data_IF_985499101230
#
_entry.id   IF_985499101230
#
_cell.length_a   1.000
_cell.length_b   1.000
_cell.length_c   1.000
_cell.angle_alpha   90.00
_cell.angle_beta   90.00
_cell.angle_gamma   90.00
#
_symmetry.space_group_name_H-M   'P 1'
#
loop_
_entity.id
_entity.type
_entity.pdbx_description
1 polymer ?
#
# COMPACT_ATOMS: atom_id res chain seq x y z
N UNK A 1 -42.87 -47.35 36.58
CA UNK A 1 -42.44 -46.03 35.60
C UNK A 1 -42.78 -46.85 34.28
N UNK A 2 -43.58 -46.74 33.41
CA UNK A 2 -43.92 -47.51 32.06
C UNK A 2 -42.58 -46.98 31.47
N UNK A 3 -42.12 -48.03 30.57
CA UNK A 3 -40.53 -47.30 29.62
C UNK A 3 -41.61 -47.16 28.04
N UNK A 4 -41.09 -46.15 27.67
CA UNK A 4 -41.70 -45.17 26.09
C UNK A 4 -41.00 -46.51 25.08
N UNK A 5 -42.00 -47.22 24.63
CA UNK A 5 -42.13 -47.89 23.39
C UNK A 5 -41.72 -46.87 21.83
N UNK A 6 -40.72 -47.45 21.15
CA UNK A 6 -40.16 -46.23 20.26
C UNK A 6 -41.32 -46.41 19.12
N UNK A 7 -41.65 -45.47 18.16
CA UNK A 7 -42.33 -45.59 17.51
C UNK A 7 -42.25 -46.64 16.26
N UNK A 8 -43.06 -47.40 16.11
CA UNK A 8 -42.75 -48.47 14.74
C UNK A 8 -42.74 -47.72 13.16
N UNK A 9 -41.20 -47.43 12.50
CA UNK A 9 -41.23 -46.42 11.29
C UNK A 9 -41.95 -47.06 10.16
N UNK A 10 -43.51 -46.35 9.76
CA UNK A 10 -43.71 -46.50 8.66
C UNK A 10 -43.36 -46.55 7.29
N UNK A 11 -43.54 -47.46 6.42
CA UNK A 11 -43.03 -47.48 5.60
C UNK A 11 -43.77 -46.53 4.37
N UNK A 12 -42.81 -45.31 4.01
CA UNK A 12 -43.45 -44.52 2.82
C UNK A 12 -42.80 -44.77 1.88
N UNK A 13 -44.14 -45.31 0.89
CA UNK A 13 -43.77 -45.20 -0.19
C UNK A 13 -44.15 -43.80 -1.27
N UNK A 14 -43.74 -43.76 -2.09
CA UNK A 14 -43.24 -43.28 -3.00
C UNK A 14 -44.18 -43.52 -4.65
N UNK A 15 -44.84 -42.67 -5.16
CA UNK A 15 -45.08 -42.69 -6.22
C UNK A 15 -44.78 -43.11 -7.25
N UNK A 16 -44.86 -44.32 -8.03
CA UNK A 16 -44.23 -45.35 -9.24
C UNK A 16 -43.48 -44.08 -10.34
N UNK A 17 -42.21 -44.07 -10.27
CA UNK A 17 -41.29 -43.06 -11.60
C UNK A 17 -41.42 -41.96 -11.05
N UNK A 18 -41.43 -41.81 -9.72
CA UNK A 18 -41.19 -40.54 -9.11
C UNK A 18 -38.88 -40.48 -9.20
N UNK A 19 -38.77 -41.49 -8.63
CA UNK A 19 -37.05 -41.95 -8.69
C UNK A 19 -36.81 -41.91 -10.43
N UNK A 20 -37.39 -42.43 -11.42
CA UNK A 20 -36.71 -42.54 -12.30
C UNK A 20 -37.24 -41.29 -13.27
N UNK A 21 -38.24 -40.81 -12.90
CA UNK A 21 -37.59 -39.01 -13.08
C UNK A 21 -36.62 -38.13 -12.92
N UNK A 22 -36.54 -38.57 -11.52
CA UNK A 22 -35.39 -37.56 -10.87
C UNK A 22 -34.01 -38.51 -11.33
N UNK A 23 -33.59 -39.30 -11.38
CA UNK A 23 -32.50 -40.21 -12.46
C UNK A 23 -32.80 -39.51 -13.61
N UNK A 24 -33.37 -39.54 -14.46
CA UNK A 24 -33.33 -38.66 -15.55
C UNK A 24 -32.99 -37.80 -15.64
N UNK A 25 -33.31 -36.81 -14.62
CA UNK A 25 -33.05 -35.33 -14.19
C UNK A 25 -31.48 -35.08 -14.38
N UNK A 26 -30.56 -36.56 -13.08
CA UNK A 26 -29.49 -36.10 -12.79
C UNK A 26 -28.66 -36.42 -13.88
N UNK A 27 -29.07 -37.68 -14.73
CA UNK A 27 -28.43 -37.60 -16.17
C UNK A 27 -28.39 -36.70 -16.92
N UNK A 28 -29.79 -36.19 -17.48
CA UNK A 28 -29.33 -35.15 -18.31
C UNK A 28 -28.83 -33.61 -18.07
N UNK A 29 -28.80 -33.46 -16.21
CA UNK A 29 -27.57 -32.56 -15.95
C UNK A 29 -26.15 -32.81 -15.99
N UNK A 30 -25.83 -34.07 -16.17
CA UNK A 30 -25.02 -34.85 -16.13
C UNK A 30 -24.60 -34.38 -17.59
N UNK A 31 -25.16 -35.07 -18.21
CA UNK A 31 -24.80 -34.59 -19.72
C UNK A 31 -24.72 -33.36 -20.11
N UNK A 32 -25.32 -32.45 -19.74
CA UNK A 32 -25.13 -30.85 -19.94
C UNK A 32 -23.26 -30.32 -19.20
N UNK A 33 -23.54 -30.96 -18.26
CA UNK A 33 -22.05 -30.56 -17.38
C UNK A 33 -20.96 -31.44 -18.42
N UNK A 34 -20.92 -31.92 -19.11
CA UNK A 34 -19.70 -32.82 -19.67
C UNK A 34 -20.28 -32.19 -21.30
N UNK A 35 -21.21 -31.30 -21.84
CA UNK A 35 -21.09 -30.87 -22.90
C UNK A 35 -20.64 -29.52 -22.38
N UNK A 36 -21.02 -28.72 -21.64
CA UNK A 36 -20.05 -27.59 -20.98
C UNK A 36 -18.90 -27.54 -21.01
N UNK A 37 -18.22 -28.85 -20.11
CA UNK A 37 -16.71 -29.57 -20.16
C UNK A 37 -15.81 -29.41 -21.34
N UNK A 38 -16.71 -30.11 -22.75
CA UNK A 38 -16.15 -30.20 -23.75
C UNK A 38 -16.16 -29.49 -24.52
N UNK A 39 -16.97 -28.32 -24.33
CA UNK A 39 -17.05 -26.83 -25.42
C UNK A 39 -15.80 -25.92 -25.03
N UNK A 40 -15.76 -25.78 -23.29
CA UNK A 40 -14.66 -25.31 -22.58
C UNK A 40 -13.73 -25.97 -22.86
N UNK A 41 -13.13 -27.27 -22.96
CA UNK A 41 -12.21 -28.01 -23.80
C UNK A 41 -12.02 -27.88 -24.91
N UNK A 42 -13.01 -27.86 -25.63
CA UNK A 42 -12.61 -27.51 -27.33
C UNK A 42 -12.38 -25.74 -27.89
N UNK A 43 -12.72 -24.83 -26.56
CA UNK A 43 -12.55 -23.57 -26.52
C UNK A 43 -11.07 -23.23 -26.72
N UNK A 44 -10.33 -24.34 -25.39
CA UNK A 44 -9.36 -23.99 -24.70
C UNK A 44 -8.32 -24.94 -25.77
N UNK A 45 -8.51 -25.21 -26.70
CA UNK A 45 -7.77 -26.53 -27.19
C UNK A 45 -7.59 -25.68 -29.08
N UNK A 46 -8.79 -25.10 -29.14
CA UNK A 46 -8.73 -23.86 -30.39
C UNK A 46 -7.69 -22.61 -30.08
N UNK A 47 -7.61 -22.35 -29.25
CA UNK A 47 -6.43 -21.01 -28.61
C UNK A 47 -7.65 -19.42 -28.68
N UNK A 48 -8.92 -19.92 -29.40
CA UNK A 48 -9.43 -18.53 -29.80
C UNK A 48 -9.97 -17.85 -28.41
N UNK A 49 -9.90 -18.53 -26.94
CA UNK A 49 -10.60 -17.80 -25.99
C UNK A 49 -8.94 -16.84 -25.48
N UNK A 50 -7.92 -17.61 -26.19
CA UNK A 50 -7.19 -16.60 -25.79
C UNK A 50 -6.57 -15.33 -26.40
N UNK A 51 -6.76 -16.09 -27.50
CA UNK A 51 -6.92 -14.64 -28.44
C UNK A 51 -8.11 -13.64 -28.54
N UNK A 52 -8.86 -13.90 -28.02
CA UNK A 52 -10.25 -12.79 -27.89
C UNK A 52 -9.89 -11.98 -26.74
N UNK A 53 -9.19 -12.60 -25.76
CA UNK A 53 -9.17 -12.40 -24.72
C UNK A 53 -7.81 -11.15 -24.33
N UNK A 54 -6.42 -11.49 -25.46
CA UNK A 54 -5.82 -10.53 -25.92
C UNK A 54 -6.19 -9.86 -26.66
N UNK A 55 -7.01 -9.65 -27.23
CA UNK A 55 -7.44 -8.82 -28.31
C UNK A 55 -8.68 -7.59 -27.56
N UNK A 56 -8.96 -8.02 -26.41
CA UNK A 56 -9.75 -7.21 -25.20
C UNK A 56 -8.41 -6.61 -24.47
N UNK A 57 -7.26 -6.83 -24.63
CA UNK A 57 -6.42 -6.21 -23.56
C UNK A 57 -5.53 -4.62 -24.49
N UNK A 58 -6.04 -4.84 -25.72
CA UNK A 58 -5.56 -3.46 -26.59
C UNK A 58 -6.21 -2.01 -26.44
N UNK A 59 -5.55 -1.59 -26.08
CA UNK A 59 -5.93 0.19 -24.77
C UNK A 59 -7.00 0.60 -26.33
N UNK A 60 -7.80 0.56 -25.76
CA UNK A 60 -9.79 1.61 -26.73
C UNK A 60 -9.14 2.54 -25.72
N UNK A 61 -8.30 3.34 -25.96
CA UNK A 61 -7.63 4.64 -26.47
C UNK A 61 -8.22 4.42 -28.16
N UNK A 62 -9.16 4.93 -28.54
CA UNK A 62 -9.60 4.97 -29.76
C UNK A 62 -9.26 6.97 -29.79
N UNK A 63 -7.61 6.83 -29.67
CA UNK A 63 -6.90 8.11 -30.07
C UNK A 63 -7.05 7.70 -31.62
N UNK A 64 -7.95 8.07 -32.38
CA UNK A 64 -8.18 8.40 -33.84
C UNK A 64 -6.73 8.99 -34.16
N UNK A 65 -5.87 7.83 -34.69
CA UNK A 65 -4.51 8.10 -34.92
C UNK A 65 -4.91 7.89 -36.73
N UNK A 66 -6.37 7.52 -37.17
CA UNK A 66 -6.76 8.09 -38.63
C UNK A 66 -6.68 9.70 -38.94
N UNK A 67 -6.46 10.58 -38.28
CA UNK A 67 -7.02 12.19 -38.71
C UNK A 67 -5.48 12.27 -37.94
N UNK A 68 -4.59 12.70 -37.98
CA UNK A 68 -3.53 13.39 -38.20
C UNK A 68 -3.74 14.95 -38.45
N UNK A 69 -3.96 15.61 -37.68
CA UNK A 69 -4.08 17.08 -38.13
C UNK A 69 -3.46 17.82 -39.19
N UNK A 70 -4.42 18.08 -40.20
CA UNK A 70 -3.54 19.06 -41.25
C UNK A 70 -2.65 20.17 -40.55
N UNK A 71 -3.08 20.51 -39.65
CA UNK A 71 -1.97 21.49 -38.58
C UNK A 71 -2.18 21.05 -37.33
N UNK A 72 -0.96 21.23 -36.58
CA UNK A 72 -0.39 21.19 -35.48
C UNK A 72 -1.15 22.57 -34.16
N UNK A 73 -2.01 21.92 -33.37
CA UNK A 73 -2.63 23.29 -32.62
C UNK A 73 -1.58 24.75 -31.38
N UNK A 74 -0.03 24.27 -31.79
CA UNK A 74 0.54 25.19 -31.73
C UNK A 74 1.41 25.70 -33.07
N UNK A 75 1.45 25.06 -34.09
CA UNK A 75 1.62 25.88 -35.00
C UNK A 75 0.60 27.05 -35.80
N UNK A 76 -0.57 26.77 -34.99
CA UNK A 76 -1.62 27.35 -35.91
C UNK A 76 -1.30 28.97 -35.13
N UNK A 77 -0.74 28.87 -33.93
CA UNK A 77 -0.37 30.47 -33.94
C UNK A 77 1.10 31.23 -34.20
N UNK A 78 1.79 30.11 -35.03
CA UNK A 78 2.67 30.71 -35.62
C UNK A 78 2.64 31.27 -37.02
N UNK A 79 1.68 30.77 -37.34
CA UNK A 79 1.23 31.02 -39.31
C UNK A 79 0.37 32.33 -38.99
N UNK A 80 0.07 32.90 -40.30
CA UNK A 80 -0.66 33.50 -40.48
C UNK A 80 -2.12 33.56 -40.62
N UNK A 81 -2.91 34.13 -40.46
CA UNK A 81 -4.79 34.04 -40.15
C UNK A 81 -4.74 33.81 -41.66
N UNK A 82 -5.40 32.39 -41.99
CA UNK A 82 -5.84 31.59 -43.10
C UNK A 82 -5.12 30.77 -43.55
N UNK A 83 -3.84 30.46 -42.93
CA UNK A 83 -3.52 28.81 -43.24
C UNK A 83 -4.22 27.64 -42.68
N UNK A 84 -4.21 26.81 -43.40
CA UNK A 84 -5.23 25.48 -42.56
C UNK A 84 -4.38 24.37 -42.40
N UNK A 85 -3.09 24.55 -43.69
CA UNK A 85 -2.54 23.26 -43.70
C UNK A 85 -0.92 23.44 -44.14
N UNK A 86 -0.26 22.82 -43.75
CA UNK A 86 1.55 22.47 -43.86
C UNK A 86 1.60 22.71 -45.46
N UNK A 87 0.89 22.01 -46.50
CA UNK A 87 0.96 22.03 -47.58
C UNK A 87 1.16 24.04 -48.21
N UNK A 88 0.17 24.90 -47.83
CA UNK A 88 0.82 26.10 -48.03
C UNK A 88 2.02 26.40 -47.64
N UNK A 89 3.47 25.59 -47.20
CA UNK A 89 4.49 25.90 -47.16
C UNK A 89 5.13 25.28 -48.35
N UNK A 90 4.54 24.53 -48.72
CA UNK A 90 5.20 23.49 -49.87
C UNK A 90 4.45 24.43 -51.22
N UNK A 91 3.21 24.94 -51.45
CA UNK A 91 3.08 25.71 -52.74
C UNK A 91 4.04 26.89 -52.32
N UNK A 92 4.15 27.83 -51.50
CA UNK A 92 5.25 28.99 -51.24
C UNK A 92 6.61 28.64 -51.61
N UNK A 93 7.01 27.76 -51.67
CA UNK A 93 8.59 26.55 -51.81
C UNK A 93 8.55 26.51 -53.43
N UNK A 94 7.58 26.28 -54.11
CA UNK A 94 7.60 26.13 -55.50
C UNK A 94 6.98 27.07 -56.45
N UNK A 95 6.29 28.60 -55.57
CA UNK A 95 6.57 29.93 -56.11
C UNK A 95 7.77 30.59 -55.58
N UNK A 96 8.27 30.20 -55.45
CA UNK A 96 10.16 30.78 -54.94
C UNK A 96 10.20 31.81 -53.79
N UNK A 97 8.52 32.07 -53.01
CA UNK A 97 8.81 32.81 -52.24
C UNK A 97 9.28 32.88 -50.63
N UNK A 98 9.86 33.28 -50.11
CA UNK A 98 10.30 33.37 -48.68
C UNK A 98 9.52 32.80 -47.63
N UNK A 99 10.14 31.98 -46.70
CA UNK A 99 8.68 31.14 -45.85
C UNK A 99 8.61 32.31 -44.81
N UNK A 100 9.23 33.58 -44.75
CA UNK A 100 8.54 34.97 -44.15
C UNK A 100 7.66 35.50 -44.48
N UNK A 101 6.54 35.24 -45.80
CA UNK A 101 4.94 35.75 -46.23
C UNK A 101 4.43 34.62 -45.77
N UNK A 102 4.77 33.41 -44.95
CA UNK A 102 3.55 32.45 -44.46
C UNK A 102 3.61 32.85 -42.77
N UNK A 103 4.90 32.90 -42.23
CA UNK A 103 5.36 33.40 -40.59
C UNK A 103 5.08 34.58 -40.34
N UNK A 104 3.81 34.82 -39.30
CA UNK A 104 3.67 36.18 -38.67
C UNK A 104 4.48 36.52 -37.94
N UNK A 105 5.34 37.33 -38.46
CA UNK A 105 6.36 38.17 -37.87
C UNK A 105 5.96 39.18 -36.68
N UNK A 106 4.92 39.37 -36.71
CA UNK A 106 4.56 39.54 -35.35
C UNK A 106 4.81 39.15 -33.60
N UNK A 107 4.64 37.93 -34.06
CA UNK A 107 4.90 36.98 -33.10
C UNK A 107 6.31 36.31 -32.66
N UNK A 108 7.29 36.27 -33.88
CA UNK A 108 8.36 36.00 -33.11
C UNK A 108 8.94 36.61 -33.51
N UNK A 109 9.43 36.91 -31.61
CA UNK A 109 10.58 38.20 -31.82
C UNK A 109 12.02 37.87 -31.14
N UNK A 110 12.60 38.13 -31.18
CA UNK A 110 14.10 38.02 -30.26
C UNK A 110 14.36 37.73 -28.44
N UNK A 111 13.33 38.34 -28.32
CA UNK A 111 12.07 38.08 -26.54
C UNK A 111 12.23 36.42 -26.45
N UNK A 112 13.47 36.61 -25.50
CA UNK A 112 13.13 34.78 -24.35
C UNK A 112 12.03 35.22 -23.10
N UNK A 113 10.90 34.58 -22.94
CA UNK A 113 10.30 34.47 -22.27
C UNK A 113 10.69 33.59 -21.14
N UNK A 114 11.03 33.70 -19.77
CA UNK A 114 11.25 32.89 -19.03
C UNK A 114 9.61 32.74 -18.25
N UNK A 115 9.18 31.33 -18.63
CA UNK A 115 8.56 30.73 -17.79
C UNK A 115 8.08 30.50 -16.04
N UNK A 116 6.34 31.39 -15.76
CA UNK A 116 6.41 30.97 -14.35
C UNK A 116 6.67 30.10 -13.77
N UNK A 117 7.93 30.26 -12.66
CA UNK A 117 8.36 29.43 -11.50
C UNK A 117 6.42 28.68 -10.70
N UNK A 118 6.68 27.72 -11.15
CA UNK A 118 5.74 27.05 -9.94
C UNK A 118 6.27 26.46 -8.84
N UNK A 119 5.57 26.48 -7.87
CA UNK A 119 6.02 25.57 -6.68
C UNK A 119 5.98 24.35 -6.86
N UNK A 120 6.92 23.65 -5.85
CA UNK A 120 6.87 21.93 -6.80
C UNK A 120 5.99 21.34 -5.81
N UNK A 121 4.55 20.84 -6.38
CA UNK A 121 3.46 19.99 -5.67
C UNK A 121 3.80 19.76 -4.27
N UNK A 122 4.59 19.40 -4.12
CA UNK A 122 4.95 18.60 -2.82
C UNK A 122 6.10 19.57 -1.51
N UNK A 123 5.93 20.70 -1.66
CA UNK A 123 6.59 21.67 -0.82
C UNK A 123 5.70 21.10 1.03
N UNK A 124 6.62 20.76 1.34
CA UNK A 124 6.79 20.92 3.01
C UNK A 124 5.91 21.85 3.51
N UNK A 125 4.79 22.16 3.82
CA UNK A 125 4.34 23.21 4.58
C UNK A 125 5.46 24.00 5.95
N UNK A 126 6.30 22.68 6.30
CA UNK A 126 7.21 23.68 7.13
C UNK A 126 8.37 22.58 7.12
N UNK A 127 9.46 23.56 7.40
CA UNK A 127 10.95 23.01 7.12
C UNK A 127 10.58 21.79 8.10
N UNK A 128 11.14 20.88 7.72
CA UNK A 128 11.78 19.24 8.35
C UNK A 128 12.40 19.94 9.63
N UNK A 129 11.99 19.19 10.75
CA UNK A 129 12.45 19.63 11.89
C UNK A 129 13.34 18.13 11.94
N UNK A 130 15.11 18.95 11.87
CA UNK A 130 16.33 18.26 12.35
C UNK A 130 16.11 17.98 13.75
N UNK A 131 15.76 16.77 14.18
CA UNK A 131 16.26 16.14 15.94
C UNK A 131 17.67 16.78 16.65
N UNK A 132 17.60 17.37 17.34
CA UNK A 132 18.39 17.50 18.17
C UNK A 132 18.65 16.25 18.91
N UNK A 133 20.24 15.34 18.46
CA UNK A 133 20.20 14.50 18.86
C UNK A 133 22.02 14.61 20.46
N UNK A 134 21.54 14.09 21.07
CA UNK A 134 22.53 14.64 22.26
C UNK A 134 23.64 13.48 22.16
N UNK A 135 25.00 14.45 22.48
CA UNK A 135 26.29 12.75 22.74
C UNK A 135 25.75 12.24 24.28
N UNK A 136 26.40 11.30 24.29
CA UNK A 136 26.32 10.12 26.10
C UNK A 136 26.78 10.80 27.10
N UNK A 137 28.01 12.01 26.81
CA UNK A 137 28.43 13.26 27.24
C UNK A 137 27.48 13.97 28.04
N UNK A 138 26.85 14.82 26.87
CA UNK A 138 25.86 15.99 27.12
C UNK A 138 25.16 15.22 27.86
N UNK A 139 24.23 13.91 27.44
CA UNK A 139 23.05 13.65 28.16
C UNK A 139 23.18 13.47 29.84
N UNK A 140 24.98 12.62 30.36
CA UNK A 140 25.54 12.62 31.92
C UNK A 140 25.22 14.07 32.41
N UNK A 141 25.50 15.17 31.19
CA UNK A 141 26.02 16.25 32.12
C UNK A 141 24.59 17.05 32.46
N UNK A 142 23.54 17.34 31.72
CA UNK A 142 22.12 17.54 31.40
C UNK A 142 20.96 16.58 32.86
N UNK A 143 21.52 15.58 32.90
CA UNK A 143 21.21 14.25 34.08
C UNK A 143 21.46 14.82 34.96
N UNK A 144 22.74 15.13 34.98
CA UNK A 144 23.33 15.58 36.45
C UNK A 144 22.82 16.91 36.96
N UNK A 145 22.82 17.80 36.16
CA UNK A 145 22.09 19.20 36.30
C UNK A 145 20.63 19.04 36.79
N UNK A 146 20.17 18.65 36.12
CA UNK A 146 18.63 18.25 36.23
C UNK A 146 18.20 17.78 37.77
N UNK A 147 19.32 16.77 38.20
CA UNK A 147 19.15 15.88 39.60
C UNK A 147 19.80 17.29 40.59
N UNK A 148 20.87 17.60 40.19
CA UNK A 148 21.22 18.62 41.43
C UNK A 148 20.36 20.08 41.68
N UNK A 149 19.92 21.02 40.46
CA UNK A 149 18.80 21.32 40.37
C UNK A 149 17.16 21.29 41.61
N UNK A 150 17.13 19.25 40.63
CA UNK A 150 15.78 19.51 41.95
C UNK A 150 16.39 18.82 42.71
N UNK A 151 17.44 18.78 43.49
CA UNK A 151 18.01 18.12 44.89
C UNK A 151 18.13 19.73 45.51
N UNK A 152 18.27 20.97 45.26
CA UNK A 152 18.71 22.22 45.45
C UNK A 152 16.98 22.66 46.05
N UNK A 153 16.28 22.36 44.82
CA UNK A 153 15.14 22.98 45.33
C UNK A 153 14.34 22.20 46.01
N UNK A 154 14.55 21.11 46.09
CA UNK A 154 13.90 20.11 47.70
C UNK A 154 14.35 20.70 49.07
N UNK A 155 16.39 20.83 48.90
CA UNK A 155 16.53 21.50 50.45
C UNK A 155 16.13 22.85 50.67
N UNK A 156 15.78 23.75 49.27
CA UNK A 156 15.61 25.28 49.40
C UNK A 156 13.61 25.40 49.88
N UNK A 157 12.95 24.14 49.98
CA UNK A 157 12.00 23.65 50.22
C UNK A 157 11.98 23.54 51.56
N UNK A 158 13.06 22.51 51.97
CA UNK A 158 12.93 22.28 53.49
C UNK A 158 13.61 23.75 54.66
N UNK A 159 14.43 24.24 53.77
CA UNK A 159 14.95 25.86 54.31
C UNK A 159 13.78 26.79 54.03
N UNK A 160 12.89 26.49 53.83
CA UNK A 160 11.55 27.75 53.77
C UNK A 160 10.81 27.24 54.53
N UNK A 161 10.39 25.86 55.03
CA UNK A 161 9.47 25.58 55.73
C UNK A 161 8.55 24.64 55.18
N UNK A 162 8.70 24.71 54.05
CA UNK A 162 7.46 24.51 53.06
C UNK A 162 7.45 22.61 53.11
N UNK A 163 8.10 22.87 53.33
CA UNK A 163 7.92 20.65 53.57
C UNK A 163 8.99 20.56 54.43
N UNK A 164 8.51 19.18 55.67
CA UNK A 164 9.36 18.65 56.56
C UNK A 164 10.52 18.34 56.33
N UNK A 165 11.55 18.15 56.68
CA UNK A 165 13.27 17.22 56.62
C UNK A 165 12.71 15.54 56.54
N UNK A 166 12.98 14.87 54.99
CA UNK A 166 12.89 13.45 55.34
C UNK A 166 13.29 13.03 56.18
N UNK A 167 13.02 11.80 56.85
CA UNK A 167 12.92 10.85 57.50
C UNK A 167 14.26 10.25 57.22
N UNK A 168 14.69 9.51 57.99
CA UNK A 168 15.72 8.55 57.55
C UNK A 168 15.64 7.55 57.30
N UNK A 169 16.25 6.54 56.12
CA UNK A 169 15.87 5.42 55.08
C UNK A 169 15.96 4.39 56.13
N UNK A 170 15.26 3.70 57.28
CA UNK A 170 15.68 2.22 57.65
C UNK A 170 14.89 1.23 57.06
N UNK A 171 16.23 0.30 57.25
CA UNK A 171 15.90 -0.95 56.22
C UNK A 171 15.99 -1.88 57.75
N UNK A 172 15.17 -3.52 57.40
CA UNK A 172 15.54 -4.56 57.95
C UNK A 172 16.84 -4.85 58.56
N UNK A 173 17.95 -4.81 57.24
CA UNK A 173 19.64 -4.82 57.76
C UNK A 173 20.17 -3.79 58.31
N UNK A 174 19.27 -2.64 58.22
CA UNK A 174 19.84 -1.27 58.85
C UNK A 174 19.21 -0.67 60.13
N UNK A 175 18.54 -1.79 61.03
CA UNK A 175 17.67 -1.70 61.88
C UNK A 175 18.17 -1.35 63.17
N UNK A 176 19.29 -2.67 63.57
CA UNK A 176 19.94 -2.18 64.93
C UNK A 176 21.24 -1.26 64.87
N UNK A 177 21.32 -0.97 63.53
CA UNK A 177 22.38 0.49 63.25
C UNK A 177 21.85 1.74 63.93
N UNK A 178 20.21 2.21 63.45
CA UNK A 178 19.76 2.98 63.60
C UNK A 178 18.68 3.39 64.56
N UNK A 179 18.26 2.06 64.83
CA UNK A 179 17.06 2.36 66.16
C UNK A 179 17.91 1.38 66.91
N UNK A 180 19.07 1.12 67.52
CA UNK A 180 19.45 -0.12 68.18
C UNK A 180 19.08 0.61 69.88
N UNK A 181 18.85 1.34 70.44
CA UNK A 181 18.33 1.62 71.83
C UNK A 181 16.89 1.33 71.88
N UNK A 182 16.42 1.64 70.50
CA UNK A 182 14.64 1.12 70.98
C UNK A 182 14.05 -0.25 70.34
N UNK A 183 15.11 -0.64 69.51
CA UNK A 183 15.20 -2.28 69.25
C UNK A 183 15.43 -3.11 70.22
N UNK A 184 16.53 -2.92 71.21
CA UNK A 184 16.48 -3.62 72.32
C UNK A 184 15.71 -3.88 73.46
N UNK A 185 14.55 -2.71 73.46
CA UNK A 185 13.31 -2.30 74.29
C UNK A 185 12.00 -2.65 73.65
N UNK A 186 11.65 -2.61 72.80
CA UNK A 186 10.64 -3.49 71.51
C UNK A 186 10.81 -3.93 70.67
N UNK A 187 11.51 -5.19 70.05
CA UNK A 187 11.84 -5.59 69.03
C UNK A 187 10.99 -5.72 67.81
N UNK A 188 9.87 -5.98 68.14
CA UNK A 188 8.76 -6.33 67.24
C UNK A 188 7.80 -4.93 66.75
N UNK A 189 8.23 -3.74 67.75
CA UNK A 189 7.38 -2.97 67.29
C UNK A 189 8.40 -2.26 66.85
N UNK A 190 9.60 -1.88 66.70
CA UNK A 190 10.20 -1.70 65.64
C UNK A 190 10.46 -2.22 64.50
N UNK A 191 10.10 -3.27 64.47
CA UNK A 191 9.83 -4.22 63.18
C UNK A 191 8.94 -3.75 62.46
N UNK A 192 7.97 -3.50 62.75
CA UNK A 192 6.71 -3.32 62.70
C UNK A 192 6.38 -2.00 62.22
N UNK A 193 7.26 -1.14 62.84
CA UNK A 193 7.46 0.24 62.40
C UNK A 193 8.19 0.33 61.11
N UNK A 194 9.53 -0.40 60.63
CA UNK A 194 10.15 -0.36 59.68
C UNK A 194 9.72 -1.22 58.72
N UNK A 195 8.76 -2.30 58.55
CA UNK A 195 7.97 -2.86 57.62
C UNK A 195 6.48 -1.54 57.41
N UNK A 196 6.29 -0.83 58.18
CA UNK A 196 5.10 -0.50 57.30
C UNK A 196 6.09 0.99 56.60
N UNK A 197 6.96 1.21 57.12
CA UNK A 197 8.15 2.12 56.65
C UNK A 197 8.36 1.76 55.00
N UNK A 198 9.21 0.44 55.36
CA UNK A 198 9.10 -0.46 54.09
C UNK A 198 7.73 -0.26 52.60
N UNK A 199 6.86 -0.71 53.63
CA UNK A 199 5.61 -0.49 52.24
C UNK A 199 5.34 0.43 52.20
N UNK A 200 4.80 1.68 52.72
CA UNK A 200 4.96 3.36 52.71
C UNK A 200 5.75 3.58 51.37
N UNK A 201 6.75 3.14 51.40
CA UNK A 201 7.81 3.63 50.38
C UNK A 201 7.49 3.04 48.96
N UNK A 202 7.17 1.27 49.24
CA UNK A 202 7.23 0.43 48.13
C UNK A 202 5.63 1.05 47.40
N UNK A 203 4.69 1.37 48.30
CA UNK A 203 3.61 2.27 47.74
C UNK A 203 3.44 3.15 47.39
N UNK A 204 3.80 4.30 47.84
CA UNK A 204 4.39 5.26 47.20
C UNK A 204 5.47 5.56 45.98
N UNK A 205 6.04 4.19 45.78
CA UNK A 205 6.70 4.38 44.10
C UNK A 205 5.24 3.26 43.14
N UNK A 206 5.33 2.48 43.88
CA UNK A 206 3.80 1.80 43.23
C UNK A 206 2.98 3.01 43.00
N UNK A 207 2.07 3.72 43.50
CA UNK A 207 1.18 5.57 43.24
C UNK A 207 1.54 5.93 42.29
N UNK A 208 3.20 5.96 42.55
CA UNK A 208 3.89 6.88 41.58
C UNK A 208 3.91 6.52 40.20
N UNK A 209 3.95 5.13 39.76
CA UNK A 209 4.24 4.31 39.25
C UNK A 209 2.79 4.41 38.55
N UNK A 210 1.38 3.93 39.22
CA UNK A 210 0.18 4.29 38.63
C UNK A 210 0.19 5.50 38.45
N UNK A 211 0.01 6.46 38.54
CA UNK A 211 -0.25 8.03 38.23
C UNK A 211 0.54 8.26 36.78
N UNK A 212 1.54 7.78 36.77
CA UNK A 212 2.46 7.89 35.13
C UNK A 212 2.19 6.68 34.18
N UNK A 213 1.20 5.55 34.93
CA UNK A 213 0.86 4.50 33.42
C UNK A 213 0.02 5.61 32.91
N UNK A 214 -0.20 5.58 31.69
CA UNK A 214 -1.26 5.56 30.86
C UNK A 214 -2.56 5.05 30.90
N UNK A 215 -3.29 5.79 30.92
CA UNK A 215 -4.88 5.45 30.84
C UNK A 215 -5.15 4.62 29.36
N UNK A 216 -6.02 3.53 29.20
CA UNK A 216 -6.12 2.80 27.69
C UNK A 216 -6.51 3.46 26.75
N UNK A 217 -7.35 4.74 27.30
CA UNK A 217 -7.82 5.83 25.86
C UNK A 217 -6.63 6.31 25.67
N UNK A 218 -6.07 7.34 26.42
CA UNK A 218 -4.33 7.70 26.34
C UNK A 218 -3.22 6.71 25.50
N UNK A 219 -3.39 5.90 26.19
CA UNK A 219 -2.41 4.67 24.87
C UNK A 219 -3.02 4.23 23.76
N UNK A 220 -4.52 4.24 23.68
CA UNK A 220 -5.10 3.96 22.36
C UNK A 220 -4.89 5.71 21.38
N UNK A 221 -4.96 6.46 21.87
CA UNK A 221 -4.39 7.49 20.77
C UNK A 221 -3.13 7.54 20.56
N UNK A 222 -2.37 7.59 21.39
CA UNK A 222 -0.82 7.56 21.23
C UNK A 222 -0.38 6.69 20.08
N UNK A 223 -0.47 5.03 20.06
CA UNK A 223 -0.96 4.12 19.16
C UNK A 223 -1.48 4.47 17.69
N UNK A 224 -2.64 5.20 17.87
CA UNK A 224 -3.07 5.88 17.15
C UNK A 224 -2.44 6.46 16.06
N UNK A 225 -1.77 7.54 16.59
CA UNK A 225 -1.02 9.37 16.18
C UNK A 225 0.41 8.54 15.95
N UNK A 226 0.88 7.50 16.32
CA UNK A 226 1.97 6.64 15.61
C UNK A 226 1.73 6.12 14.78
N UNK A 227 0.52 5.63 14.62
CA UNK A 227 0.37 5.19 12.70
C UNK A 227 0.08 5.81 12.18
N UNK A 228 -0.94 6.66 12.53
CA UNK A 228 -1.55 7.98 11.68
C UNK A 228 -0.29 8.69 10.86
N UNK A 229 0.68 8.66 10.17
CA UNK A 229 1.02 9.39 9.63
C UNK A 229 0.70 10.05 8.66
N UNK A 230 1.19 11.54 8.58
CA UNK A 230 0.88 12.46 7.76
C UNK A 230 1.09 12.13 6.27
N UNK A 231 -0.10 11.97 5.77
CA UNK A 231 -0.69 11.71 4.42
C UNK A 231 -0.47 12.70 3.28
N UNK A 232 -0.46 14.18 3.85
CA UNK A 232 -0.66 15.42 2.90
C UNK A 232 0.07 15.77 1.97
N UNK A 233 1.10 15.18 1.69
CA UNK A 233 2.44 15.53 1.01
C UNK A 233 2.40 14.66 0.06
N UNK A 234 2.35 13.42 0.04
CA UNK A 234 2.71 11.95 -0.68
C UNK A 234 1.83 10.81 -0.32
N UNK A 235 0.74 10.39 -0.95
CA UNK A 235 0.46 8.84 -0.81
C UNK A 235 1.26 8.29 -1.13
N UNK A 236 1.63 6.96 -0.52
CA UNK A 236 2.30 5.57 -0.84
C UNK A 236 0.99 4.74 -1.44
N UNK A 237 0.93 4.23 -2.55
CA UNK A 237 -0.10 2.77 -2.71
C UNK A 237 0.53 2.03 -3.08
N UNK A 238 0.17 0.81 -3.11
CA UNK A 238 0.99 -0.36 -3.79
C UNK A 238 -0.94 -0.98 -3.95
N UNK A 239 0.09 -1.67 -5.17
CA UNK A 239 -1.01 -2.77 -6.18
C UNK A 239 -0.99 -4.17 -5.98
N UNK A 240 -1.45 -4.90 -5.35
CA UNK A 240 -1.50 -6.42 -5.35
C UNK A 240 -2.26 -7.26 -6.34
N UNK A 241 -1.88 -8.16 -6.62
CA UNK A 241 -2.80 -8.84 -6.95
C UNK A 241 -2.50 -10.43 -7.05
N UNK A 242 -3.45 -10.85 -6.46
CA UNK A 242 -4.18 -12.17 -5.87
C UNK A 242 -4.72 -13.27 -6.66
N UNK A 243 -4.18 -14.36 -6.73
CA UNK A 243 -4.79 -15.70 -7.56
C UNK A 243 -6.41 -15.96 -6.92
N UNK A 244 -6.18 -16.23 -5.81
CA UNK A 244 -7.42 -17.00 -4.86
C UNK A 244 -7.87 -16.14 -3.45
N UNK A 245 -8.82 -15.42 -3.81
CA UNK A 245 -9.38 -15.08 -2.41
C UNK A 245 -10.53 -15.62 -1.62
N UNK A 246 -10.62 -16.89 -2.14
CA UNK A 246 -11.75 -17.47 -1.66
C UNK A 246 -11.88 -17.77 -0.24
N UNK A 247 -10.54 -17.60 0.32
CA UNK A 247 -10.66 -18.66 1.85
C UNK A 247 -11.07 -16.78 3.06
N UNK A 248 -12.50 -17.03 3.56
CA UNK A 248 -12.43 -15.94 4.22
C UNK A 248 -11.60 -15.59 5.68
N UNK A 249 -10.40 -16.20 5.85
CA UNK A 249 -9.62 -15.98 6.48
C UNK A 249 -8.27 -14.95 5.69
N UNK A 250 -8.38 -15.23 4.77
CA UNK A 250 -7.49 -14.19 3.91
C UNK A 250 -8.14 -12.56 3.86
N UNK A 251 -9.71 -12.68 3.80
CA UNK A 251 -10.34 -11.85 3.70
C UNK A 251 -10.25 -10.91 4.66
N UNK A 252 -10.34 -11.92 5.70
CA UNK A 252 -10.28 -10.94 7.04
C UNK A 252 -9.33 -10.36 7.91
N UNK A 253 -8.00 -11.11 7.35
CA UNK A 253 -6.67 -10.45 7.71
C UNK A 253 -6.55 -9.17 6.87
N UNK A 254 -6.45 -9.25 5.68
CA UNK A 254 -6.47 -8.62 4.79
C UNK A 254 -6.84 -6.89 4.84
N UNK A 255 -8.28 -7.10 5.52
CA UNK A 255 -9.66 -6.05 5.71
C UNK A 255 -8.94 -5.21 6.90
N UNK A 256 -8.98 -6.50 7.88
CA UNK A 256 -8.76 -6.38 9.25
C UNK A 256 -7.12 -5.38 9.45
N UNK A 257 -6.28 -5.66 8.97
CA UNK A 257 -4.96 -5.01 8.97
C UNK A 257 -5.23 -3.67 7.92
N UNK A 258 -5.52 -3.44 6.83
CA UNK A 258 -5.83 -2.43 6.57
C UNK A 258 -6.77 -1.45 7.32
N UNK A 259 -7.61 -1.76 7.81
CA UNK A 259 -8.65 -1.12 8.93
C UNK A 259 -7.56 -0.43 9.91
N UNK A 260 -6.93 -1.91 10.99
CA UNK A 260 -6.00 -1.62 11.95
C UNK A 260 -4.99 -0.60 11.41
N UNK A 261 -4.04 -0.10 10.37
CA UNK A 261 -2.98 0.38 9.98
C UNK A 261 -3.99 1.72 9.46
N UNK A 262 -5.10 2.06 9.85
CA UNK A 262 -6.09 3.23 8.83
C UNK A 262 -5.87 3.62 7.25
N UNK A 263 -5.40 2.31 6.71
CA UNK A 263 -4.97 1.95 5.42
C UNK A 263 -6.52 2.73 4.31
N UNK A 264 -6.27 3.25 3.41
CA UNK A 264 -7.29 3.14 2.47
C UNK A 264 -6.97 2.08 0.74
N UNK A 265 -8.47 1.92 0.45
CA UNK A 265 -7.86 1.81 -0.62
C UNK A 265 -9.27 0.57 -1.30
N UNK A 266 -9.09 -0.57 -2.46
CA UNK A 266 -10.04 -1.06 -2.65
C UNK A 266 -10.06 -2.87 -3.01
N UNK A 267 -10.82 -3.70 -2.51
CA UNK A 267 -10.22 -5.17 -3.39
C UNK A 267 -11.22 -5.37 -4.64
N UNK A 268 -11.44 -5.38 -5.19
CA UNK A 268 -11.34 -5.99 -6.74
C UNK A 268 -11.30 -7.76 -6.38
N UNK A 269 -12.94 -8.09 -6.22
CA UNK A 269 -13.15 -9.78 -6.19
C UNK A 269 -12.98 -9.80 -7.96
N UNK A 270 -12.60 -10.81 -8.68
CA UNK A 270 -13.28 -11.33 -9.97
C UNK A 270 -12.67 -12.76 -10.10
N UNK A 271 -13.18 -13.74 -10.71
CA UNK A 271 -12.80 -14.61 -10.92
C UNK A 271 -11.61 -15.22 -11.33
N UNK A 272 -10.64 -14.68 -12.33
CA UNK A 272 -9.75 -14.54 -13.29
C UNK A 272 -8.05 -13.72 -12.32
N UNK A 273 -8.62 -12.76 -11.91
CA UNK A 273 -8.00 -11.59 -11.00
C UNK A 273 -8.05 -10.85 -10.15
N UNK A 274 -7.75 -11.07 -8.93
CA UNK A 274 -8.09 -10.17 -7.59
C UNK A 274 -7.20 -8.98 -6.89
N UNK A 275 -7.36 -8.39 -7.69
CA UNK A 275 -6.83 -6.73 -7.14
C UNK A 275 -7.19 -6.07 -5.86
N UNK A 276 -6.02 -6.61 -5.07
CA UNK A 276 -5.65 -5.30 -3.78
C UNK A 276 -5.13 -4.36 -3.63
N UNK A 277 -5.79 -2.83 -4.19
CA UNK A 277 -5.37 -1.26 -4.01
C UNK A 277 -5.48 -0.75 -2.58
N UNK A 278 -4.46 -0.47 -2.08
CA UNK A 278 -4.28 -0.23 -0.95
C UNK A 278 -3.07 1.68 -0.75
N UNK A 279 -3.69 1.96 -0.18
CA UNK A 279 -3.38 3.61 0.40
C UNK A 279 -3.02 3.88 1.28
N UNK A 280 -1.71 4.15 1.45
CA UNK A 280 -1.02 4.80 2.97
C UNK A 280 0.30 5.34 2.81
N UNK A 281 0.35 5.85 4.42
CA UNK A 281 2.03 6.00 4.57
C UNK A 281 2.75 4.89 4.73
N UNK A 282 4.48 5.58 3.99
CA UNK A 282 5.18 4.59 3.93
C UNK A 282 5.24 3.61 5.16
N UNK A 283 5.79 3.47 6.31
CA UNK A 283 5.59 2.78 7.86
C UNK A 283 4.20 1.66 7.43
N UNK A 284 3.30 2.40 7.22
CA UNK A 284 1.73 1.41 6.98
C UNK A 284 2.04 0.74 5.70
N UNK A 285 2.41 1.27 4.80
CA UNK A 285 2.85 0.36 3.49
C UNK A 285 4.11 -0.92 3.80
N UNK A 286 5.15 -0.62 4.48
CA UNK A 286 6.16 -1.77 4.79
C UNK A 286 5.47 -2.89 5.66
N UNK A 287 4.76 -2.67 6.34
CA UNK A 287 4.10 -3.50 7.42
C UNK A 287 2.85 -4.52 6.33
N UNK A 288 1.67 -3.74 5.74
CA UNK A 288 1.17 -4.53 4.48
C UNK A 288 1.76 -5.08 3.67
N UNK A 289 2.70 -4.57 2.68
CA UNK A 289 3.52 -5.07 1.96
C UNK A 289 4.15 -6.52 2.90
N UNK A 290 5.21 -6.48 4.23
CA UNK A 290 5.38 -7.86 4.71
C UNK A 290 3.93 -8.77 5.11
N UNK A 291 2.58 -8.14 5.17
CA UNK A 291 1.41 -9.13 5.59
C UNK A 291 1.07 -10.16 4.17
N UNK A 292 1.22 -9.13 3.27
CA UNK A 292 0.36 -10.10 1.98
C UNK A 292 1.51 -10.83 1.38
N UNK A 293 2.66 -10.47 1.12
CA UNK A 293 3.85 -11.51 0.46
C UNK A 293 4.67 -12.02 1.53
N UNK A 294 4.77 -12.08 2.68
CA UNK A 294 5.70 -13.09 3.80
C UNK A 294 4.93 -13.51 4.91
N UNK A 295 3.27 -12.89 5.43
CA UNK A 295 2.82 -13.58 6.72
C UNK A 295 1.09 -14.23 5.94
N UNK A 296 0.77 -13.83 5.07
CA UNK A 296 -0.25 -14.97 4.42
C UNK A 296 0.48 -15.89 3.68
N UNK A 297 -0.14 -16.94 3.65
CA UNK A 297 0.16 -18.16 3.76
C UNK A 297 -0.87 -18.75 2.28
N UNK A 298 -0.56 -17.85 1.40
CA UNK A 298 -1.80 -18.12 0.11
C UNK A 298 -2.21 -19.30 0.07
N UNK A 299 -1.35 -20.37 -0.24
CA UNK A 299 -1.53 -21.45 -0.51
C UNK A 299 -2.53 -22.74 0.37
N UNK A 300 -2.33 -22.16 1.39
CA UNK A 300 -3.00 -23.17 2.60
C UNK A 300 -4.53 -22.82 2.92
N UNK A 301 -5.09 -23.73 1.73
CA UNK A 301 -6.64 -24.27 2.10
C UNK A 301 -6.85 -24.44 3.30
N UNK A 302 -8.10 -24.05 4.25
CA UNK A 302 -8.73 -24.15 5.49
C UNK A 302 -8.26 -25.43 6.03
N UNK A 303 -7.97 -25.20 7.26
CA UNK A 303 -7.77 -26.29 8.33
C UNK A 303 -8.41 -27.70 8.29
N UNK A 304 -8.30 -28.65 7.54
CA UNK A 304 -9.15 -29.53 7.79
C UNK A 304 -9.51 -30.43 6.99
N UNK A 305 -8.91 -31.02 6.14
CA UNK A 305 -9.12 -32.05 5.15
C UNK A 305 -7.63 -32.72 4.81
N UNK A 306 -7.41 -33.49 5.53
CA UNK A 306 -6.06 -34.08 5.23
C UNK A 306 -6.03 -35.30 3.80
N UNK A 307 -5.51 -34.84 2.60
CA UNK A 307 -5.26 -35.57 1.67
C UNK A 307 -3.99 -35.04 0.58
N UNK A 308 -3.26 -35.26 1.24
CA UNK A 308 -1.90 -35.66 0.37
C UNK A 308 -1.60 -35.34 -1.20
N UNK A 309 -1.81 -34.08 -1.31
CA UNK A 309 -1.12 -33.59 -2.76
C UNK A 309 -0.06 -32.73 -1.86
N UNK A 310 1.67 -33.31 -2.03
CA UNK A 310 2.64 -32.61 -1.97
C UNK A 310 2.75 -32.63 -3.18
N UNK A 311 2.32 -31.22 -3.52
CA UNK A 311 2.86 -29.99 -4.28
C UNK A 311 3.77 -28.65 -3.71
N UNK A 312 4.52 -29.59 -3.25
CA UNK A 312 5.15 -28.41 -2.45
C UNK A 312 5.99 -27.43 -3.45
N UNK A 313 5.78 -27.55 -4.69
CA UNK A 313 6.63 -26.97 -5.75
C UNK A 313 5.64 -25.97 -6.71
N UNK A 314 4.88 -25.37 -6.38
CA UNK A 314 4.55 -23.78 -7.39
C UNK A 314 5.05 -22.70 -6.21
N UNK A 315 6.48 -22.79 -7.44
CA UNK A 315 7.29 -21.67 -6.93
C UNK A 315 6.85 -20.53 -7.21
N UNK A 316 5.67 -19.76 -7.61
CA UNK A 316 4.44 -18.51 -7.73
C UNK A 316 3.91 -18.71 -6.44
N UNK A 317 4.81 -17.16 -6.12
CA UNK A 317 3.98 -16.63 -4.80
C UNK A 317 2.09 -16.32 -5.18
N UNK A 318 1.45 -16.87 -4.12
CA UNK A 318 -0.18 -16.79 -4.44
C UNK A 318 -0.61 -15.26 -4.72
N UNK A 319 0.47 -14.15 -4.08
CA UNK A 319 0.11 -13.23 -3.82
C UNK A 319 1.41 -12.36 -4.92
N UNK A 320 0.98 -10.77 -5.53
CA UNK A 320 2.29 -11.06 -6.62
C UNK A 320 2.01 -9.05 -5.92
N UNK A 321 3.19 -8.40 -5.70
CA UNK A 321 3.20 -6.90 -6.09
C UNK A 321 3.12 -6.49 -7.28
N UNK A 322 2.16 -5.71 -8.02
CA UNK A 322 2.45 -5.74 -9.42
C UNK A 322 3.17 -4.33 -9.45
N UNK A 323 2.48 -3.22 -8.76
CA UNK A 323 2.91 -1.92 -8.67
C UNK A 323 3.33 -1.43 -7.21
N UNK A 324 4.31 -0.35 -7.03
CA UNK A 324 4.38 0.15 -5.93
C UNK A 324 4.56 2.20 -6.10
N UNK A 325 4.10 2.67 -5.89
CA UNK A 325 4.28 4.20 -6.25
C UNK A 325 4.27 5.02 -4.61
N UNK A 326 3.64 6.56 -5.66
CA UNK A 326 3.51 7.76 -4.93
C UNK A 326 2.73 8.64 -5.77
N UNK A 327 1.70 8.58 -5.00
CA UNK A 327 0.44 9.65 -5.68
C UNK A 327 0.47 10.64 -4.55
N UNK A 328 -0.36 11.87 -5.32
CA UNK A 328 -0.61 13.13 -5.09
C UNK A 328 -1.60 13.17 -4.11
N UNK A 329 -3.03 12.15 -3.95
CA UNK A 329 -3.98 12.47 -3.35
C UNK A 329 -4.34 11.04 -2.77
N UNK A 330 -5.20 10.51 -1.96
CA UNK A 330 -6.03 9.40 -1.58
C UNK A 330 -7.45 9.29 -2.33
N UNK A 331 -7.44 8.51 -3.56
CA UNK A 331 -8.70 8.05 -4.06
C UNK A 331 -9.77 7.43 -3.58
N UNK A 332 -9.18 6.68 -2.62
CA UNK A 332 -10.23 6.48 -1.37
C UNK A 332 -10.55 6.26 0.24
N UNK A 333 -12.04 6.20 0.51
CA UNK A 333 -11.88 6.57 2.00
C UNK A 333 -11.79 5.55 3.09
N UNK A 334 -12.06 4.22 2.57
CA UNK A 334 -12.12 3.24 3.25
C UNK A 334 -11.40 2.00 2.42
N UNK A 335 -10.92 1.07 3.09
CA UNK A 335 -10.78 -0.07 2.57
C UNK A 335 -12.46 -0.97 2.14
N UNK A 336 -12.41 -0.98 0.97
CA UNK A 336 -13.76 -1.86 0.64
C UNK A 336 -13.41 -2.99 -0.10
N UNK A 337 -14.76 -4.06 -0.40
CA UNK A 337 -14.61 -5.56 -0.53
C UNK A 337 -15.80 -4.78 -1.94
N UNK A 338 -15.25 -5.23 -3.26
CA UNK A 338 -16.71 -5.23 -4.37
C UNK A 338 -16.21 -6.44 -5.06
N UNK A 339 -17.21 -7.20 -4.96
CA UNK A 339 -17.07 -8.39 -5.62
C UNK A 339 -17.47 -7.61 -7.64
N UNK A 340 -17.12 -8.51 -8.17
CA UNK A 340 -17.22 -7.39 -9.38
C UNK A 340 -17.17 -9.00 -10.79
N UNK A 341 -18.19 -9.59 -11.11
CA UNK A 341 -18.49 -10.43 -11.71
C UNK A 341 -18.50 -10.07 -13.26
N UNK A 342 -17.89 -9.24 -13.76
CA UNK A 342 -17.19 -8.58 -15.32
C UNK A 342 -16.15 -7.60 -14.89
N UNK A 343 -15.32 -8.20 -16.16
CA UNK A 343 -13.99 -7.12 -16.05
C UNK A 343 -14.24 -5.65 -16.37
N UNK A 344 -15.70 -5.19 -17.01
CA UNK A 344 -16.00 -3.80 -17.53
C UNK A 344 -16.35 -3.47 -16.51
N UNK A 345 -16.91 -4.00 -15.61
CA UNK A 345 -17.61 -3.60 -13.95
C UNK A 345 -16.68 -3.20 -13.06
N UNK A 346 -15.63 -4.51 -12.96
CA UNK A 346 -14.86 -3.54 -12.12
C UNK A 346 -13.79 -2.53 -12.49
N UNK A 347 -13.63 -2.61 -13.33
CA UNK A 347 -13.03 -1.40 -14.69
C UNK A 347 -13.54 -0.41 -14.42
N UNK A 348 -14.98 0.00 -14.17
CA UNK A 348 -15.76 1.00 -13.63
C UNK A 348 -16.17 1.36 -12.81
N UNK A 349 -15.49 0.67 -11.60
CA UNK A 349 -15.10 0.72 -10.02
C UNK A 349 -14.04 1.79 -9.84
N UNK A 350 -12.79 1.54 -10.59
CA UNK A 350 -11.90 2.15 -10.11
C UNK A 350 -11.71 3.29 -11.17
N UNK A 351 -12.69 3.80 -12.45
CA UNK A 351 -12.88 4.56 -13.45
C UNK A 351 -13.72 5.70 -12.69
N UNK A 352 -14.83 5.35 -11.75
CA UNK A 352 -15.31 6.28 -10.74
C UNK A 352 -14.37 6.78 -9.86
N UNK A 353 -13.19 6.63 -9.46
CA UNK A 353 -11.98 7.28 -8.78
C UNK A 353 -10.85 7.52 -9.69
N UNK A 354 -10.94 7.81 -11.01
CA UNK A 354 -9.98 8.42 -11.91
C UNK A 354 -8.97 6.61 -11.68
N UNK A 355 -8.35 5.99 -10.98
CA UNK A 355 -7.70 5.18 -11.02
C UNK A 355 -7.70 3.31 -11.84
N UNK A 356 -8.19 3.74 -13.32
CA UNK A 356 -8.83 2.58 -14.00
C UNK A 356 -7.09 2.12 -14.51
N UNK A 357 -6.12 2.50 -14.61
CA UNK A 357 -4.96 2.64 -14.88
C UNK A 357 -4.43 1.05 -13.83
N UNK A 358 -4.76 1.05 -12.48
CA UNK A 358 -4.43 0.20 -12.00
C UNK A 358 -4.99 -1.32 -11.98
N UNK A 359 -6.10 -1.34 -12.59
CA UNK A 359 -7.05 -2.85 -12.94
C UNK A 359 -6.25 -2.64 -14.61
N UNK A 360 -6.74 -1.78 -15.04
CA UNK A 360 -5.51 -2.28 -16.40
C UNK A 360 -4.42 -2.91 -16.34
N UNK A 361 -2.85 -2.44 -16.01
CA UNK A 361 -2.30 -3.03 -15.37
C UNK A 361 -2.29 -4.68 -14.26
N UNK A 362 -3.36 -4.58 -13.61
CA UNK A 362 -3.34 -5.80 -13.24
C UNK A 362 -4.06 -6.92 -14.05
N UNK A 363 -4.59 -6.69 -14.93
CA UNK A 363 -5.58 -7.45 -15.39
C UNK A 363 -4.96 -7.91 -16.82
N UNK A 364 -4.23 -6.95 -17.18
CA UNK A 364 -3.13 -7.11 -18.77
C UNK A 364 -1.89 -7.73 -18.44
N UNK A 365 -1.28 -7.94 -17.17
CA UNK A 365 -0.45 -8.62 -16.46
C UNK A 365 -1.06 -9.96 -15.97
N UNK A 366 -2.25 -10.47 -15.56
CA UNK A 366 -2.60 -11.25 -15.54
C UNK A 366 -2.68 -12.65 -16.32
N UNK A 367 -3.69 -11.52 -18.04
CA UNK A 367 -3.49 -12.79 -18.88
C UNK A 367 -2.27 -12.73 -19.50
N UNK A 368 -1.35 -12.01 -19.63
CA UNK A 368 0.30 -12.42 -20.32
C UNK A 368 0.83 -13.56 -19.26
N UNK A 369 0.81 -13.78 -18.29
CA UNK A 369 1.01 -15.03 -17.01
C UNK A 369 0.45 -15.86 -17.87
N UNK A 370 -1.25 -16.27 -17.88
CA UNK A 370 -1.94 -17.20 -18.37
C UNK A 370 -1.30 -17.61 -19.57
N UNK A 371 -1.20 -16.65 -20.75
CA UNK A 371 -0.64 -17.32 -21.80
C UNK A 371 0.60 -17.54 -22.12
N UNK A 372 1.49 -17.33 -20.91
CA UNK A 372 2.99 -17.72 -20.92
C UNK A 372 3.89 -16.93 -21.76
N UNK A 373 3.07 -15.87 -22.23
CA UNK A 373 3.94 -14.69 -22.90
C UNK A 373 5.21 -14.08 -22.34
N UNK A 374 5.04 -13.53 -20.56
CA UNK A 374 5.36 -13.09 -19.43
C UNK A 374 6.71 -13.35 -19.51
N UNK A 375 7.33 -14.60 -19.84
CA UNK A 375 8.77 -14.58 -19.91
C UNK A 375 9.68 -13.93 -21.18
N UNK A 376 9.13 -14.04 -22.19
CA UNK A 376 9.77 -13.19 -23.79
C UNK A 376 9.35 -11.54 -23.25
N UNK A 377 8.42 -11.15 -22.86
CA UNK A 377 8.16 -10.09 -22.51
C UNK A 377 8.89 -9.06 -21.93
N UNK A 378 9.33 -9.77 -21.12
CA UNK A 378 10.05 -9.91 -19.76
C UNK A 378 11.63 -9.39 -20.02
N UNK A 379 12.22 -10.47 -20.99
CA UNK A 379 13.35 -10.62 -21.77
C UNK A 379 13.13 -9.36 -23.00
N UNK A 380 12.28 -9.25 -23.29
CA UNK A 380 12.01 -7.71 -24.77
C UNK A 380 12.73 -6.31 -23.57
N UNK A 381 11.89 -6.02 -22.73
CA UNK A 381 11.62 -5.15 -22.07
C UNK A 381 13.19 -4.93 -21.39
N UNK A 382 13.64 -6.08 -20.66
CA UNK A 382 15.40 -5.95 -20.03
C UNK A 382 16.09 -5.93 -21.22
N UNK A 383 16.00 -6.55 -22.47
CA UNK A 383 16.74 -6.62 -23.29
C UNK A 383 16.96 -4.99 -24.01
N UNK A 384 15.89 -4.24 -24.23
CA UNK A 384 15.60 -3.25 -24.73
C UNK A 384 16.11 -1.88 -23.85
N UNK A 385 16.77 -2.01 -23.12
CA UNK A 385 17.16 -1.14 -22.05
C UNK A 385 18.23 -1.52 -20.87
N UNK A 386 19.31 -2.13 -21.48
CA UNK A 386 20.43 -3.19 -20.30
C UNK A 386 21.53 -1.58 -19.96
N UNK A 387 20.66 -1.13 -19.35
CA UNK A 387 21.79 -0.06 -18.15
C UNK A 387 21.71 0.22 -16.61
N UNK A 388 22.26 -0.97 -16.09
CA UNK A 388 22.39 -0.97 -14.47
C UNK A 388 23.06 0.10 -14.27
N UNK A 389 22.22 1.14 -13.60
CA UNK A 389 23.32 2.10 -12.69
C UNK A 389 22.92 1.92 -11.22
N UNK A 390 23.61 1.42 -10.16
CA UNK A 390 23.07 1.10 -8.88
C UNK A 390 22.66 2.62 -8.25
N UNK A 391 21.24 2.49 -7.88
CA UNK A 391 20.52 3.44 -7.11
C UNK A 391 20.12 3.93 -7.76
N UNK A 392 18.80 3.61 -9.07
CA UNK A 392 18.00 3.98 -9.63
C UNK A 392 17.11 3.22 -9.83
N UNK A 393 15.97 2.94 -9.40
CA UNK A 393 15.05 2.08 -9.54
C UNK A 393 14.12 2.18 -10.76
N UNK A 394 14.21 1.99 -12.26
CA UNK A 394 13.69 1.66 -13.64
C UNK A 394 12.36 1.67 -13.52
N UNK A 395 11.39 2.32 -12.32
CA UNK A 395 9.99 1.61 -12.40
C UNK A 395 9.26 3.49 -13.13
N UNK A 396 9.59 4.53 -13.66
CA UNK A 396 9.05 5.70 -14.38
C UNK A 396 8.94 5.02 -16.01
N UNK A 397 8.00 3.96 -16.37
CA UNK A 397 8.04 4.40 -17.69
C UNK A 397 6.73 3.81 -18.31
N UNK A 398 5.40 3.74 -17.59
CA UNK A 398 3.69 3.50 -17.80
C UNK A 398 3.43 4.74 -17.54
N UNK A 399 3.48 5.83 -18.05
CA UNK A 399 2.45 6.85 -18.60
C UNK A 399 3.10 7.83 -19.89
N UNK A 400 1.80 7.41 -20.50
CA UNK A 400 2.46 8.63 -21.89
C UNK A 400 3.18 7.68 -23.00
N UNK A 401 2.39 7.28 -23.55
CA UNK A 401 2.62 6.94 -25.30
C UNK A 401 3.31 8.20 -26.04
N UNK A 402 4.58 8.06 -26.11
CA UNK A 402 4.99 8.95 -27.06
C UNK A 402 5.35 10.57 -26.64
N UNK A 403 6.45 10.48 -25.68
CA UNK A 403 8.13 10.60 -25.57
C UNK A 403 9.25 10.29 -25.49
N UNK A 404 9.20 9.70 -26.53
CA UNK A 404 10.59 9.00 -26.62
C UNK A 404 11.46 9.49 -27.63
N UNK A 405 10.60 10.42 -28.95
CA UNK A 405 11.57 10.85 -29.57
C UNK A 405 12.02 12.55 -28.98
N UNK A 406 11.91 13.09 -27.94
CA UNK A 406 12.47 14.19 -27.61
C UNK A 406 13.14 14.07 -26.78
N UNK A 407 13.53 13.11 -25.35
CA UNK A 407 14.22 12.74 -24.68
C UNK A 407 15.67 12.44 -25.64
N UNK A 408 15.55 11.81 -26.57
CA UNK A 408 16.77 10.88 -27.42
C UNK A 408 17.76 12.04 -28.05
N UNK A 409 17.39 13.36 -28.02
CA UNK A 409 17.79 14.26 -29.00
C UNK A 409 18.76 15.10 -27.41
N UNK A 410 17.97 15.64 -26.17
CA UNK A 410 18.78 16.16 -25.38
C UNK A 410 19.99 15.32 -24.45
N UNK A 411 19.76 14.02 -24.65
CA UNK A 411 20.84 12.87 -24.05
C UNK A 411 22.06 12.98 -24.59
N UNK A 412 22.10 13.35 -26.17
CA UNK A 412 23.32 13.04 -27.15
C UNK A 412 24.40 14.30 -26.93
N UNK A 413 23.37 15.70 -27.12
CA UNK A 413 23.72 17.08 -26.45
C UNK A 413 24.99 16.94 -25.59
N UNK A 414 24.14 16.66 -24.31
CA UNK A 414 25.25 16.75 -22.48
C UNK A 414 26.30 15.79 -22.64
N UNK A 415 26.28 14.82 -23.87
CA UNK A 415 27.35 13.64 -23.71
C UNK A 415 28.41 14.22 -24.81
N UNK A 416 27.90 14.80 -25.74
CA UNK A 416 29.19 14.95 -26.77
C UNK A 416 29.45 16.47 -26.18
N UNK A 417 29.13 17.75 -25.01
CA UNK A 417 29.62 18.19 -24.96
C UNK A 417 30.39 18.12 -23.25
N UNK A 418 30.43 17.19 -23.30
CA UNK A 418 31.24 16.67 -21.57
C UNK A 418 33.08 16.43 -22.52
N UNK A 419 32.97 15.64 -23.78
CA UNK A 419 34.17 15.42 -24.39
C UNK A 419 34.79 16.67 -24.85
N UNK A 420 34.23 17.97 -25.33
CA UNK A 420 35.32 18.88 -25.40
C UNK A 420 36.10 19.79 -24.54
N UNK A 421 35.77 19.46 -23.42
CA UNK A 421 36.54 19.61 -22.56
C UNK A 421 37.34 18.77 -20.62
N UNK A 422 38.26 18.64 -21.70
CA UNK A 422 39.44 17.47 -21.46
C UNK A 422 40.50 17.68 -22.15
#
# INVERSE_FOLDING_TARGET
MKAARRPKRQLSFYEPGKFIKLAQRMRTKQQLELLQQSVAQAVKRTGIASAAKLSTIQPKRVVDESEVPTLEWWDAYILKDGVTAYSALDDAAEEGLPTSVILNKAWITNLVEHPIKLKPPRELSKPPEIPLLLTKKERKKVRRQNRQEAQKERQEKVRLGLMPPPEPKVRLANLMRVLGSDAVQDPSKVEAYVRAQMESRKRAHEAANAARKLTKEQARYKRIKKIKEDTSQAVHVSVYRVKDFSNPSHRFKVETNANQLLMTGLVALHTDCNVVVVEGGPRQQRKFERLMLHRIKWHETKRGRDEGNQNANSAESGCQLVWKGTVGQRAFDKVQFRACPTELFAREQFRKRDVEHYWDLCYSGAILEATGQYAFEKERINSAYPMAVPGFELEYLICKGNVLSLFRQRTLDAYEFSRLKG
#
